data_IF_869747740545
#
_entry.id   IF_869747740545
#
_cell.length_a   1.000
_cell.length_b   1.000
_cell.length_c   1.000
_cell.angle_alpha   90.00
_cell.angle_beta   90.00
_cell.angle_gamma   90.00
#
_symmetry.space_group_name_H-M   'P 1'
#
loop_
_entity.id
_entity.type
_entity.pdbx_description
1 polymer ?
#
# COMPACT_ATOMS: atom_id res chain seq x y z
N UNK A 1 -9.46 -19.04 12.33
CA UNK A 1 -9.05 -17.40 12.26
C UNK A 1 -8.19 -18.08 10.69
N UNK A 2 -8.81 -16.93 9.92
CA UNK A 2 -7.31 -17.21 8.83
C UNK A 2 -6.23 -16.56 9.50
N UNK A 3 -5.35 -17.38 9.29
CA UNK A 3 -3.59 -17.45 9.47
C UNK A 3 -3.51 -16.36 7.97
N UNK A 4 -3.76 -15.26 8.19
CA UNK A 4 -3.41 -14.44 6.75
C UNK A 4 -1.50 -14.22 6.80
N UNK A 5 -1.17 -14.58 6.29
CA UNK A 5 0.33 -14.49 6.04
C UNK A 5 0.98 -12.40 6.18
N UNK A 6 1.67 -12.14 7.18
CA UNK A 6 1.92 -11.08 7.29
C UNK A 6 3.21 -10.36 6.67
N UNK A 7 3.86 -11.34 6.27
CA UNK A 7 4.99 -10.30 4.46
C UNK A 7 5.39 -11.99 3.98
N UNK A 8 5.75 -11.83 2.57
CA UNK A 8 6.64 -12.98 1.72
C UNK A 8 8.13 -12.42 1.55
N UNK A 9 9.06 -13.03 1.68
CA UNK A 9 10.40 -12.69 1.39
C UNK A 9 10.30 -12.82 -0.12
N UNK A 10 10.68 -12.11 -0.93
CA UNK A 10 10.97 -11.59 -2.25
C UNK A 10 12.38 -12.01 -2.67
N UNK A 11 13.09 -11.67 -1.51
CA UNK A 11 14.73 -11.93 -2.16
C UNK A 11 15.22 -13.09 -2.15
N UNK A 12 16.38 -13.64 -2.65
CA UNK A 12 17.11 -14.87 -2.70
C UNK A 12 17.95 -14.40 -1.94
N UNK A 13 18.83 -13.48 -1.27
CA UNK A 13 19.92 -13.32 -0.43
C UNK A 13 19.53 -13.46 1.20
N UNK A 14 20.24 -13.82 1.94
CA UNK A 14 20.05 -13.81 3.70
C UNK A 14 18.88 -12.29 4.02
N UNK A 15 18.07 -12.42 4.74
CA UNK A 15 17.60 -11.50 5.29
C UNK A 15 17.37 -11.54 6.94
N UNK A 16 17.27 -10.70 7.61
CA UNK A 16 17.03 -10.49 9.10
C UNK A 16 15.43 -11.06 9.17
N UNK A 17 15.19 -12.11 10.56
CA UNK A 17 14.32 -12.52 10.60
C UNK A 17 12.61 -11.83 10.84
N UNK A 18 11.77 -12.52 9.96
CA UNK A 18 10.49 -11.62 10.06
C UNK A 18 10.28 -10.69 10.94
N UNK A 19 9.92 -11.30 12.33
CA UNK A 19 9.99 -10.80 13.55
C UNK A 19 10.82 -9.02 14.16
N UNK A 20 11.76 -9.52 13.73
CA UNK A 20 12.98 -8.18 14.04
C UNK A 20 11.93 -7.26 13.23
N UNK A 21 11.33 -7.08 12.74
CA UNK A 21 10.62 -6.13 11.79
C UNK A 21 9.17 -5.58 12.30
N UNK A 22 8.74 -6.25 13.68
CA UNK A 22 7.76 -6.51 14.21
C UNK A 22 7.20 -4.70 14.87
N UNK A 23 8.27 -3.73 15.10
CA UNK A 23 8.35 -2.27 15.15
C UNK A 23 8.12 -1.60 14.15
N UNK A 24 7.85 -1.57 12.70
CA UNK A 24 8.15 -1.25 11.78
C UNK A 24 6.87 -0.74 11.36
N UNK A 25 6.38 0.53 10.63
CA UNK A 25 5.04 0.54 10.35
C UNK A 25 4.08 -0.29 9.26
N UNK A 26 5.11 -0.58 8.39
CA UNK A 26 4.07 -1.59 7.38
C UNK A 26 4.13 -2.87 8.03
N UNK A 27 4.78 -3.84 9.64
CA UNK A 27 4.39 -4.51 9.92
C UNK A 27 3.42 -4.85 10.99
N UNK A 28 2.86 -3.37 11.50
CA UNK A 28 2.37 -2.70 12.21
C UNK A 28 0.51 -2.64 11.86
N UNK A 29 0.62 -1.91 10.82
CA UNK A 29 -0.40 -1.73 9.77
C UNK A 29 -1.05 -2.89 9.03
N UNK A 30 0.29 -4.12 8.75
CA UNK A 30 -0.67 -5.20 8.28
C UNK A 30 -1.07 -6.12 9.86
N UNK A 31 -0.17 -6.20 10.21
CA UNK A 31 -1.29 -6.99 11.60
C UNK A 31 -2.56 -6.80 11.81
N UNK A 32 -2.72 -5.42 12.15
CA UNK A 32 -3.24 -4.66 12.38
C UNK A 32 -5.08 -4.82 11.47
N UNK A 33 -4.62 -5.00 10.10
CA UNK A 33 -5.35 -5.34 9.21
C UNK A 33 -6.03 -6.81 9.34
N UNK A 34 -4.85 -7.51 9.29
CA UNK A 34 -5.00 -8.79 9.85
C UNK A 34 -5.97 -9.68 11.44
N UNK A 35 -5.98 -8.65 11.73
CA UNK A 35 -7.00 -8.80 13.28
C UNK A 35 -8.50 -7.88 12.78
N UNK A 36 -8.52 -7.88 11.76
CA UNK A 36 -10.07 -6.97 11.34
C UNK A 36 -10.46 -5.61 11.88
N UNK A 37 -8.84 -4.76 12.29
CA UNK A 37 -9.01 -3.47 12.75
C UNK A 37 -9.13 -2.55 11.83
N UNK A 38 -9.91 -1.59 11.50
CA UNK A 38 -9.73 -0.33 10.90
C UNK A 38 -8.74 0.79 10.63
N UNK A 39 -8.34 1.00 9.70
CA UNK A 39 -7.38 2.18 9.17
C UNK A 39 -7.81 3.20 9.54
N UNK A 40 -6.84 4.31 10.50
CA UNK A 40 -7.24 5.50 10.56
C UNK A 40 -7.22 6.44 9.65
N UNK A 41 -7.11 7.81 8.89
CA UNK A 41 -6.58 8.52 8.40
C UNK A 41 -5.43 8.93 7.51
N UNK A 42 -4.46 8.72 9.31
CA UNK A 42 -3.15 9.12 9.08
C UNK A 42 -2.76 7.50 8.30
N UNK A 43 -2.72 6.25 8.81
CA UNK A 43 -2.09 4.42 8.12
C UNK A 43 -2.87 4.85 6.92
N UNK A 44 -4.34 5.37 6.35
CA UNK A 44 -4.78 5.24 4.94
C UNK A 44 -3.42 6.31 4.20
N UNK A 45 -3.65 7.39 4.46
CA UNK A 45 -2.61 8.12 3.63
C UNK A 45 -1.05 8.09 3.73
N UNK A 46 -0.60 7.30 4.85
CA UNK A 46 0.89 6.64 4.55
C UNK A 46 1.07 5.52 3.81
N UNK A 47 -0.48 4.72 3.75
CA UNK A 47 -0.18 3.42 2.83
C UNK A 47 -0.21 4.05 1.40
N UNK A 48 -1.41 4.89 1.12
CA UNK A 48 -1.65 5.38 -0.47
C UNK A 48 0.06 5.81 -0.63
N UNK A 49 0.74 6.90 -0.18
CA UNK A 49 2.24 7.06 -0.28
C UNK A 49 3.18 6.18 -0.42
N UNK A 50 3.17 4.87 0.29
CA UNK A 50 4.38 4.13 0.71
C UNK A 50 4.16 2.97 -0.70
N UNK A 51 2.81 2.87 -1.27
CA UNK A 51 2.49 1.57 -2.05
C UNK A 51 2.99 2.55 -3.40
N UNK A 52 2.81 3.69 -3.37
CA UNK A 52 2.78 4.70 -4.65
C UNK A 52 4.34 5.35 -5.07
N UNK A 53 4.86 5.38 -4.03
CA UNK A 53 6.47 5.56 -3.88
C UNK A 53 7.74 4.33 -3.67
N UNK A 54 7.21 3.42 -4.31
CA UNK A 54 8.02 2.16 -4.38
C UNK A 54 8.49 1.87 -6.03
N UNK A 55 9.38 1.05 -5.80
CA UNK A 55 9.59 0.53 -7.37
C UNK A 55 9.36 -1.39 -7.65
N UNK A 56 9.41 -1.50 -6.69
CA UNK A 56 8.85 -3.07 -6.66
C UNK A 56 7.55 -3.72 -6.94
N UNK A 57 6.62 -2.63 -6.21
CA UNK A 57 4.89 -3.35 -6.15
C UNK A 57 3.73 -2.22 -6.41
N UNK A 58 2.93 -2.68 -6.89
CA UNK A 58 1.72 -1.82 -7.18
C UNK A 58 0.29 -1.52 -6.01
N UNK A 59 0.71 -2.89 -5.22
CA UNK A 59 -0.43 -3.08 -4.07
C UNK A 59 0.51 -4.03 -3.00
N UNK A 60 1.52 -3.39 -2.75
CA UNK A 60 2.27 -3.79 -1.60
C UNK A 60 3.44 -2.87 -1.09
N UNK A 61 4.21 -2.81 -0.18
CA UNK A 61 5.25 -2.37 0.57
C UNK A 61 6.27 -3.44 1.23
N UNK A 62 7.17 -2.93 -0.09
CA UNK A 62 8.59 -3.47 0.32
C UNK A 62 9.28 -3.13 2.08
N UNK A 63 9.49 -3.95 2.62
CA UNK A 63 11.18 -3.80 3.84
C UNK A 63 11.94 -4.36 3.89
N UNK A 64 13.18 -4.36 4.32
CA UNK A 64 14.45 -5.47 4.08
C UNK A 64 14.36 -6.95 3.50
N UNK A 65 13.76 -7.13 2.20
CA UNK A 65 13.54 -8.40 1.02
C UNK A 65 12.25 -8.89 1.30
N UNK A 66 11.13 -8.24 2.27
CA UNK A 66 9.86 -9.06 2.41
C UNK A 66 8.83 -8.39 1.61
N UNK A 67 8.26 -8.37 1.29
CA UNK A 67 6.63 -8.18 0.64
C UNK A 67 5.00 -8.15 1.50
N UNK A 68 5.24 -6.68 2.10
CA UNK A 68 4.06 -6.96 2.73
C UNK A 68 2.31 -6.68 2.02
N UNK A 69 1.50 -7.55 1.45
CA UNK A 69 0.89 -7.08 0.83
C UNK A 69 -0.69 -6.01 1.19
N UNK A 70 -1.12 -5.61 0.57
CA UNK A 70 -2.34 -5.12 0.92
C UNK A 70 -3.64 -4.99 -0.05
N UNK A 71 -3.42 -6.09 -1.00
CA UNK A 71 -4.47 -6.40 -1.95
C UNK A 71 -5.75 -5.89 -1.59
N UNK A 72 -5.91 -6.61 -0.52
CA UNK A 72 -7.73 -6.53 0.08
C UNK A 72 -8.00 -5.16 0.60
N UNK A 73 -7.15 -4.05 0.42
CA UNK A 73 -7.99 -2.71 1.29
C UNK A 73 -7.34 -2.15 0.19
N UNK A 74 -6.55 -2.23 -1.10
CA UNK A 74 -6.45 -1.03 -1.84
C UNK A 74 -7.35 -1.15 -2.98
N UNK A 75 -7.94 -0.03 -3.53
CA UNK A 75 -8.44 0.19 -4.84
C UNK A 75 -7.32 0.98 -5.98
N UNK A 76 -7.94 0.23 -7.32
CA UNK A 76 -7.03 0.88 -8.86
C UNK A 76 -7.76 1.94 -8.64
N UNK A 77 -7.50 3.41 -9.02
CA UNK A 77 -7.28 4.68 -9.55
C UNK A 77 -6.86 4.96 -11.01
N UNK A 78 -7.56 5.32 -11.83
CA UNK A 78 -6.78 6.02 -13.24
C UNK A 78 -6.92 7.85 -13.08
N UNK A 79 -6.10 8.17 -12.81
CA UNK A 79 -5.60 9.83 -12.60
C UNK A 79 -5.53 10.52 -13.56
N UNK A 80 -6.17 11.48 -14.43
CA UNK A 80 -6.11 11.95 -15.22
C UNK A 80 -5.38 13.75 -14.62
N UNK A 81 -3.93 14.12 -15.49
CA UNK A 81 -3.31 15.40 -14.97
C UNK A 81 -2.73 15.77 -16.24
N UNK A 82 -2.67 16.63 -16.75
CA UNK A 82 -2.04 17.56 -17.76
C UNK A 82 -2.06 16.54 -19.02
N UNK A 83 -3.21 16.58 -19.30
CA UNK A 83 -3.53 15.39 -20.48
C UNK A 83 -2.95 14.00 -20.57
N UNK A 84 -2.58 13.44 -19.53
CA UNK A 84 -1.93 12.26 -19.55
C UNK A 84 -2.66 11.21 -18.04
N UNK A 85 -2.53 9.73 -18.51
CA UNK A 85 -3.58 9.08 -17.90
C UNK A 85 -2.58 7.94 -16.88
N UNK A 86 -2.86 8.15 -15.39
CA UNK A 86 -1.49 7.92 -14.44
C UNK A 86 -2.38 7.00 -13.40
N UNK A 87 -2.15 5.11 -13.19
CA UNK A 87 -2.34 4.61 -12.67
C UNK A 87 -2.07 4.47 -11.16
N UNK A 88 -2.85 4.47 -9.94
CA UNK A 88 -2.49 4.70 -8.61
C UNK A 88 -3.40 3.86 -7.52
N UNK A 89 -1.99 3.65 -6.86
CA UNK A 89 -3.08 2.58 -6.17
C UNK A 89 -3.36 3.08 -4.78
N UNK A 90 -4.69 3.14 -3.72
CA UNK A 90 -4.56 3.77 -2.86
C UNK A 90 -6.04 2.71 -1.94
N UNK A 91 -6.49 3.27 -0.51
CA UNK A 91 -7.16 2.72 0.15
C UNK A 91 -8.95 3.43 -0.07
N UNK A 92 -8.56 4.76 -0.35
CA UNK A 92 -9.88 5.84 -0.70
C UNK A 92 -9.60 6.71 -1.67
N UNK A 93 -10.29 7.43 -2.53
CA UNK A 93 -10.05 8.48 -3.16
C UNK A 93 -9.63 9.76 -2.20
N UNK A 94 -9.95 10.07 -1.12
CA UNK A 94 -9.17 10.84 -0.37
C UNK A 94 -7.41 10.53 0.15
N UNK A 95 -7.58 10.19 0.26
CA UNK A 95 -5.53 9.21 0.71
C UNK A 95 -4.94 9.65 -0.98
N UNK A 96 -5.48 8.82 -2.00
CA UNK A 96 -5.41 9.37 -3.08
C UNK A 96 -4.61 10.82 -3.84
N UNK A 97 -5.52 11.60 -3.77
CA UNK A 97 -5.36 12.88 -3.34
C UNK A 97 -4.20 13.29 -2.49
N UNK A 98 -4.13 12.70 -1.33
CA UNK A 98 -3.10 13.19 -0.58
C UNK A 98 -1.48 13.01 -1.20
N UNK A 99 -1.61 12.06 -2.39
CA UNK A 99 -0.50 11.38 -2.44
C UNK A 99 -0.03 12.32 -4.09
N UNK A 100 -1.16 12.09 -4.93
CA UNK A 100 -0.97 13.41 -5.99
C UNK A 100 -1.08 14.69 -5.78
N UNK A 101 -0.07 14.98 -6.52
CA UNK A 101 0.70 16.62 -6.35
C UNK A 101 -0.07 17.58 -7.56
N UNK A 102 -0.31 18.50 -7.40
CA UNK A 102 -0.73 19.25 -8.96
C UNK A 102 -2.04 19.00 -8.75
N UNK A 103 -3.26 19.99 -10.11
CA UNK A 103 -4.79 20.02 -10.18
C UNK A 103 -4.72 18.37 -10.96
N UNK A 104 -5.32 17.97 -10.51
CA UNK A 104 -6.53 16.49 -11.29
C UNK A 104 -7.50 17.44 -11.77
N UNK A 105 -7.22 17.05 -12.92
CA UNK A 105 -8.53 16.71 -14.02
C UNK A 105 -9.67 15.91 -13.66
N UNK A 106 -9.38 14.51 -13.06
CA UNK A 106 -10.18 13.44 -13.41
C UNK A 106 -10.20 12.15 -12.85
N UNK A 107 -11.08 11.38 -12.08
CA UNK A 107 -10.42 10.34 -10.82
C UNK A 107 -10.85 9.21 -11.20
N UNK A 108 -10.98 8.26 -12.14
CA UNK A 108 -11.55 7.30 -12.03
C UNK A 108 -11.56 5.93 -11.35
N UNK A 109 -12.19 5.14 -10.70
CA UNK A 109 -11.69 3.87 -9.75
C UNK A 109 -12.02 3.25 -10.63
N UNK A 110 -11.38 2.07 -10.75
CA UNK A 110 -11.18 0.61 -11.80
C UNK A 110 -11.51 -0.44 -10.82
N UNK A 111 -12.64 -0.88 -11.27
CA UNK A 111 -13.54 -2.59 -10.40
C UNK A 111 -12.58 -3.48 -11.56
N UNK A 112 -12.30 -4.55 -11.01
CA UNK A 112 -12.06 -5.76 -11.95
C UNK A 112 -13.14 -6.91 -11.49
#
# INVERSE_FOLDING_TARGET
MKTETIATKFVRHDVPELQSLQNAKVYLLREKLNKGEKMNRAEKNWLAEAVNRNAFFKRAVPLQGYRFGFEDVLKTYLVKQYDSWHEYNAPDKTSLRAVVYGKIDQIAQITN
#
